data_IF_006746307739
#
_entry.id   IF_006746307739
#
_cell.length_a   1.000
_cell.length_b   1.000
_cell.length_c   1.000
_cell.angle_alpha   90.00
_cell.angle_beta   90.00
_cell.angle_gamma   90.00
#
_symmetry.space_group_name_H-M   'P 1'
#
loop_
_entity.id
_entity.type
_entity.pdbx_description
1 polymer ?
#
# COMPACT_ATOMS: atom_id res chain seq x y z
N UNK A 1 -37.41 39.04 27.65
CA UNK A 1 -37.72 38.04 28.75
C UNK A 1 -36.04 37.05 27.79
N UNK A 2 -35.28 37.42 28.07
CA UNK A 2 -34.09 36.34 27.35
C UNK A 2 -33.74 34.92 28.05
N UNK A 3 -34.29 33.95 27.18
CA UNK A 3 -33.85 33.16 27.78
C UNK A 3 -32.02 32.89 27.74
N UNK A 4 -31.62 32.54 28.46
CA UNK A 4 -30.09 31.79 28.06
C UNK A 4 -30.21 30.31 28.69
N UNK A 5 -30.20 29.23 28.09
CA UNK A 5 -29.78 28.18 28.49
C UNK A 5 -28.58 27.56 27.77
N UNK A 6 -26.95 27.87 28.99
CA UNK A 6 -26.20 27.36 27.67
C UNK A 6 -25.65 25.99 28.58
N UNK A 7 -25.87 24.87 27.96
CA UNK A 7 -25.29 24.03 28.64
C UNK A 7 -23.42 23.71 28.99
N UNK A 8 -23.05 23.76 29.87
CA UNK A 8 -21.65 23.62 29.42
C UNK A 8 -21.14 21.97 29.02
N UNK A 9 -20.37 21.99 28.07
CA UNK A 9 -19.74 20.77 27.51
C UNK A 9 -18.61 20.30 28.86
N UNK A 10 -18.18 21.17 29.54
CA UNK A 10 -17.10 20.37 29.96
C UNK A 10 -17.56 19.35 31.66
N UNK A 11 -18.84 19.46 31.63
CA UNK A 11 -19.86 18.16 32.38
C UNK A 11 -19.74 16.70 31.74
N UNK A 12 -19.29 16.61 30.45
CA UNK A 12 -19.45 15.42 29.88
C UNK A 12 -18.09 14.82 30.25
N UNK A 13 -16.91 15.36 30.54
CA UNK A 13 -15.53 14.70 30.40
C UNK A 13 -14.94 14.43 31.82
N UNK A 14 -16.05 14.78 32.86
CA UNK A 14 -15.80 14.52 34.35
C UNK A 14 -16.52 13.60 34.82
N UNK A 15 -17.24 12.98 34.41
CA UNK A 15 -17.81 11.57 35.02
C UNK A 15 -17.03 10.33 34.17
N UNK A 16 -16.13 9.77 35.39
CA UNK A 16 -15.59 8.59 35.27
C UNK A 16 -16.81 7.46 35.54
N UNK A 17 -16.87 6.42 34.80
CA UNK A 17 -17.39 5.34 34.31
C UNK A 17 -17.59 4.57 35.82
N UNK A 18 -19.19 4.46 36.45
CA UNK A 18 -19.21 3.30 37.63
C UNK A 18 -19.02 1.91 37.01
N UNK A 19 -18.72 0.91 37.86
CA UNK A 19 -18.81 -0.26 37.51
C UNK A 19 -20.28 -1.21 37.76
N UNK A 20 -21.64 -0.41 37.49
CA UNK A 20 -22.66 -0.91 37.62
C UNK A 20 -22.85 -1.58 36.61
N UNK A 21 -22.54 -0.82 35.32
CA UNK A 21 -23.23 -0.79 33.78
C UNK A 21 -22.68 -2.28 32.91
N UNK A 22 -21.61 -2.76 33.10
CA UNK A 22 -20.84 -4.08 32.97
C UNK A 22 -21.84 -5.29 32.75
N UNK A 23 -22.98 -5.17 33.97
CA UNK A 23 -23.14 -6.81 33.98
C UNK A 23 -24.65 -6.26 33.87
N UNK A 24 -25.18 -5.15 33.40
CA UNK A 24 -26.23 -5.66 33.07
C UNK A 24 -26.29 -5.41 31.49
N UNK A 25 -25.49 -5.15 30.36
CA UNK A 25 -25.04 -5.66 29.20
C UNK A 25 -25.34 -6.63 28.77
N UNK A 26 -24.32 -7.29 29.19
CA UNK A 26 -23.98 -9.03 28.75
C UNK A 26 -25.10 -9.60 29.68
N UNK A 27 -26.15 -9.19 30.17
CA UNK A 27 -27.40 -10.12 30.28
C UNK A 27 -28.12 -9.73 30.10
N UNK A 28 -28.65 -8.92 28.94
CA UNK A 28 -29.57 -8.33 27.89
C UNK A 28 -29.45 -9.64 26.88
N UNK A 29 -28.32 -9.94 26.19
CA UNK A 29 -27.75 -10.36 24.32
C UNK A 29 -28.21 -11.83 24.92
N UNK A 30 -27.90 -12.07 26.65
CA UNK A 30 -27.72 -14.02 26.80
C UNK A 30 -29.12 -14.24 26.89
N UNK A 31 -30.15 -13.33 27.69
CA UNK A 31 -31.41 -13.37 27.46
C UNK A 31 -32.06 -13.32 26.33
N UNK A 32 -31.68 -12.73 25.09
CA UNK A 32 -32.27 -13.18 23.99
C UNK A 32 -32.04 -13.77 23.17
N UNK A 33 -31.05 -14.78 23.22
CA UNK A 33 -30.48 -15.84 23.11
C UNK A 33 -31.35 -16.98 23.54
N UNK A 34 -30.78 -17.24 24.80
CA UNK A 34 -31.87 -18.36 25.11
C UNK A 34 -33.48 -18.49 24.87
N UNK A 35 -34.16 -17.36 25.20
CA UNK A 35 -35.25 -17.01 24.37
C UNK A 35 -35.40 -17.70 23.17
N UNK A 36 -35.22 -17.44 22.02
CA UNK A 36 -34.56 -18.05 20.82
C UNK A 36 -34.45 -19.60 20.88
N UNK A 37 -33.62 -19.98 21.61
CA UNK A 37 -33.65 -21.51 21.95
C UNK A 37 -34.67 -22.43 21.86
N UNK A 38 -34.86 -21.29 23.07
CA UNK A 38 -36.43 -22.12 23.94
C UNK A 38 -37.47 -22.03 23.46
N UNK A 39 -38.07 -21.06 22.25
CA UNK A 39 -39.20 -20.95 21.61
C UNK A 39 -38.94 -21.94 20.03
N UNK A 40 -37.64 -22.27 19.60
CA UNK A 40 -37.44 -23.13 19.07
C UNK A 40 -37.54 -24.41 19.06
N UNK A 41 -37.42 -25.00 20.68
CA UNK A 41 -37.24 -26.30 20.96
C UNK A 41 -38.92 -26.43 21.77
N UNK A 42 -39.79 -25.65 21.65
CA UNK A 42 -41.30 -25.83 21.39
C UNK A 42 -41.94 -25.74 20.70
N UNK A 43 -41.57 -25.57 19.31
CA UNK A 43 -41.68 -25.22 18.27
C UNK A 43 -43.05 -24.31 17.66
N UNK A 44 -42.93 -23.17 18.34
CA UNK A 44 -43.30 -21.88 18.09
C UNK A 44 -42.83 -21.05 17.28
N UNK A 45 -41.28 -21.40 16.57
CA UNK A 45 -41.28 -20.54 15.57
C UNK A 45 -40.32 -21.65 14.48
N UNK A 46 -41.08 -21.97 13.38
CA UNK A 46 -40.60 -22.03 12.16
C UNK A 46 -39.57 -22.17 11.31
N UNK A 47 -38.61 -23.04 11.84
CA UNK A 47 -37.25 -23.30 10.99
C UNK A 47 -37.72 -23.66 9.62
N UNK A 48 -37.47 -22.03 8.99
CA UNK A 48 -38.23 -22.42 7.57
C UNK A 48 -37.10 -23.51 6.49
N UNK A 49 -37.55 -24.62 6.37
CA UNK A 49 -37.16 -25.37 5.66
C UNK A 49 -38.27 -25.62 4.48
N UNK A 50 -38.47 -24.43 3.50
CA UNK A 50 -38.81 -24.87 2.81
C UNK A 50 -37.74 -25.26 1.32
N UNK A 51 -38.87 -25.33 0.69
CA UNK A 51 -38.21 -25.67 -1.29
C UNK A 51 -37.42 -25.55 -2.12
N UNK A 52 -36.45 -24.28 -1.28
CA UNK A 52 -35.11 -23.88 -2.10
C UNK A 52 -33.81 -25.05 -2.34
N UNK A 53 -34.15 -26.11 -2.31
CA UNK A 53 -33.09 -27.48 -1.96
C UNK A 53 -32.93 -28.05 -3.65
N UNK A 54 -34.01 -27.47 -4.53
CA UNK A 54 -34.01 -28.41 -6.10
C UNK A 54 -32.93 -27.72 -6.80
N UNK A 55 -31.84 -28.96 -6.90
CA UNK A 55 -31.27 -28.59 -8.34
C UNK A 55 -29.87 -27.98 -8.04
N UNK A 56 -29.13 -28.96 -7.75
CA UNK A 56 -27.55 -29.03 -6.94
C UNK A 56 -27.10 -27.99 -8.53
N UNK A 57 -26.38 -27.00 -7.87
CA UNK A 57 -25.76 -26.28 -9.05
C UNK A 57 -24.91 -27.27 -10.40
N UNK A 58 -25.30 -27.00 -11.08
CA UNK A 58 -24.47 -27.74 -12.03
C UNK A 58 -23.39 -27.85 -12.76
N UNK A 59 -22.64 -28.56 -12.06
CA UNK A 59 -21.36 -29.04 -12.00
C UNK A 59 -20.74 -27.54 -12.74
N UNK A 60 -19.80 -26.61 -12.34
CA UNK A 60 -18.93 -25.54 -12.90
C UNK A 60 -17.97 -26.31 -13.69
N UNK A 61 -17.91 -27.27 -14.14
CA UNK A 61 -17.37 -27.70 -15.13
C UNK A 61 -17.30 -27.62 -16.42
N UNK A 62 -16.79 -26.32 -16.90
CA UNK A 62 -16.03 -25.69 -17.05
C UNK A 62 -15.56 -24.68 -16.64
N UNK A 63 -15.78 -23.56 -15.59
CA UNK A 63 -15.44 -21.71 -15.83
C UNK A 63 -14.01 -21.77 -16.44
N UNK A 64 -13.78 -21.47 -17.46
CA UNK A 64 -12.80 -20.64 -18.32
C UNK A 64 -12.11 -20.02 -17.93
N UNK A 65 -11.60 -20.32 -16.78
CA UNK A 65 -10.61 -19.71 -16.01
C UNK A 65 -8.96 -20.48 -16.10
N UNK A 66 -8.84 -21.21 -17.59
CA UNK A 66 -7.73 -21.39 -17.99
C UNK A 66 -7.02 -20.77 -18.62
N UNK A 67 -7.35 -19.18 -18.66
CA UNK A 67 -6.86 -18.00 -19.18
C UNK A 67 -6.82 -16.81 -18.53
N UNK A 68 -7.07 -16.82 -17.48
CA UNK A 68 -6.61 -15.64 -16.18
C UNK A 68 -5.01 -15.58 -16.28
N UNK A 69 -4.33 -16.81 -15.67
CA UNK A 69 -3.46 -17.31 -15.26
C UNK A 69 -2.36 -16.83 -16.01
N UNK A 70 -2.61 -17.36 -17.42
CA UNK A 70 -1.55 -16.99 -18.36
C UNK A 70 -1.34 -15.54 -18.45
N UNK A 71 -2.57 -14.54 -18.77
CA UNK A 71 -2.78 -13.05 -19.07
C UNK A 71 -2.22 -12.57 -17.84
N UNK A 72 -2.17 -12.76 -16.28
CA UNK A 72 -1.94 -12.23 -15.08
C UNK A 72 -0.19 -13.18 -15.08
N UNK A 73 0.31 -14.06 -15.53
CA UNK A 73 1.66 -14.33 -16.06
C UNK A 73 2.74 -13.31 -16.25
N UNK A 74 1.44 -12.84 -18.45
CA UNK A 74 2.81 -12.24 -19.01
C UNK A 74 2.64 -10.66 -18.77
N UNK A 75 1.74 -10.48 -18.01
CA UNK A 75 1.64 -8.75 -17.09
C UNK A 75 2.66 -8.87 -15.90
N UNK A 76 2.87 -9.71 -15.24
CA UNK A 76 3.89 -10.03 -13.91
C UNK A 76 5.36 -10.08 -14.56
N UNK A 77 5.14 -10.75 -15.43
CA UNK A 77 6.58 -10.83 -16.41
C UNK A 77 7.13 -9.40 -16.93
N UNK A 78 6.21 -8.91 -17.46
CA UNK A 78 6.14 -7.57 -18.11
C UNK A 78 6.68 -6.10 -17.18
N UNK A 79 5.83 -6.23 -15.90
CA UNK A 79 5.95 -5.60 -14.78
C UNK A 79 7.59 -6.23 -14.19
N UNK A 80 7.86 -7.33 -13.87
CA UNK A 80 9.38 -7.66 -13.59
C UNK A 80 10.38 -7.30 -13.95
N UNK A 81 9.91 -7.40 -16.00
CA UNK A 81 11.82 -6.76 -16.89
C UNK A 81 11.36 -5.53 -16.56
N UNK A 82 10.48 -4.53 -16.10
CA UNK A 82 10.78 -3.07 -15.89
C UNK A 82 11.78 -2.29 -14.56
N UNK A 83 11.11 -4.04 -13.45
CA UNK A 83 10.86 -3.53 -12.50
C UNK A 83 12.64 -3.95 -11.93
N UNK A 84 13.22 -4.73 -13.24
CA UNK A 84 14.85 -5.27 -13.26
C UNK A 84 15.69 -4.31 -14.41
N UNK A 85 14.65 -3.19 -14.75
CA UNK A 85 15.70 -2.58 -16.01
C UNK A 85 16.56 -1.64 -15.34
N UNK A 86 17.78 -1.11 -15.93
CA UNK A 86 18.76 -0.32 -15.54
C UNK A 86 17.96 0.99 -15.33
N UNK A 87 17.04 1.48 -15.82
CA UNK A 87 16.66 2.81 -15.07
C UNK A 87 15.94 2.68 -14.24
N UNK A 88 14.95 1.50 -13.94
CA UNK A 88 14.40 1.84 -12.54
C UNK A 88 15.56 1.50 -11.73
N UNK A 89 16.06 0.33 -11.31
CA UNK A 89 16.81 0.08 -10.57
C UNK A 89 17.66 1.39 -10.34
N UNK A 90 18.64 1.62 -10.91
CA UNK A 90 19.28 2.92 -11.00
C UNK A 90 18.46 4.48 -9.71
N UNK A 91 17.07 4.59 -10.89
CA UNK A 91 16.25 5.66 -9.64
C UNK A 91 16.21 5.09 -8.22
N UNK A 92 15.54 3.86 -8.33
CA UNK A 92 15.24 3.15 -6.68
C UNK A 92 16.46 3.31 -6.11
N UNK A 93 17.29 3.03 -6.51
CA UNK A 93 18.77 3.49 -5.46
C UNK A 93 19.21 4.41 -5.13
N UNK A 94 19.27 5.60 -5.96
CA UNK A 94 18.83 6.92 -5.64
C UNK A 94 18.02 7.33 -5.11
N UNK A 95 16.83 7.28 -4.83
CA UNK A 95 15.71 7.79 -3.89
C UNK A 95 16.27 7.04 -2.62
N UNK A 96 16.29 5.41 -3.08
CA UNK A 96 16.67 5.13 -1.56
C UNK A 96 17.46 6.11 -0.49
N UNK A 97 18.73 6.09 -1.84
CA UNK A 97 19.86 7.16 -0.85
C UNK A 97 19.54 8.90 -0.50
N UNK A 98 18.93 9.12 -1.61
CA UNK A 98 17.92 10.54 -1.01
C UNK A 98 17.14 10.34 0.33
N UNK A 99 15.91 9.36 0.42
CA UNK A 99 15.10 9.51 1.37
C UNK A 99 15.93 9.21 2.64
N UNK A 100 16.82 8.29 2.49
CA UNK A 100 18.39 8.25 3.52
C UNK A 100 18.72 9.66 4.32
N UNK A 101 19.14 10.32 3.17
CA UNK A 101 19.16 11.80 4.16
C UNK A 101 18.44 12.56 4.34
N UNK A 102 17.14 12.36 3.70
CA UNK A 102 16.65 13.01 4.13
C UNK A 102 15.38 12.99 5.23
N UNK A 103 15.77 11.53 5.96
CA UNK A 103 14.91 10.96 6.72
C UNK A 103 14.98 11.70 7.82
N UNK A 104 16.06 12.09 8.93
CA UNK A 104 16.63 13.16 10.07
C UNK A 104 15.50 14.19 9.72
N UNK A 105 15.54 15.27 8.92
CA UNK A 105 14.96 16.26 8.64
C UNK A 105 13.22 15.58 8.62
N UNK A 106 12.95 14.83 7.98
CA UNK A 106 11.44 14.77 7.65
C UNK A 106 10.97 14.20 8.99
N UNK A 107 11.39 13.53 10.16
CA UNK A 107 11.01 12.98 11.40
C UNK A 107 10.74 14.12 12.47
N UNK A 108 11.82 15.19 11.82
CA UNK A 108 11.75 15.79 12.73
C UNK A 108 10.74 17.57 12.59
N UNK A 109 10.69 17.31 11.16
CA UNK A 109 9.71 18.37 10.70
C UNK A 109 8.33 17.78 10.97
N UNK A 110 7.85 16.68 11.55
CA UNK A 110 7.13 15.69 12.08
C UNK A 110 6.23 16.21 13.35
N UNK A 111 7.39 16.97 14.23
CA UNK A 111 7.25 16.48 15.95
C UNK A 111 6.77 18.23 15.87
N UNK A 112 4.97 18.64 16.79
CA UNK A 112 4.67 19.58 16.90
C UNK A 112 5.35 20.44 17.66
N UNK A 113 6.35 20.21 18.45
CA UNK A 113 6.88 21.26 19.14
C UNK A 113 8.12 21.49 18.39
N UNK A 114 8.61 21.61 17.27
CA UNK A 114 10.40 21.63 17.05
C UNK A 114 10.44 23.17 17.04
N UNK A 115 11.66 23.58 17.52
CA UNK A 115 12.04 24.98 17.37
C UNK A 115 12.97 25.25 16.00
N UNK A 116 12.19 26.52 15.90
CA UNK A 116 12.52 27.19 14.43
C UNK A 116 14.58 27.13 14.22
N UNK A 117 15.10 27.78 14.90
CA UNK A 117 16.49 27.78 14.90
C UNK A 117 16.95 25.85 14.75
N UNK A 118 16.19 25.01 15.14
CA UNK A 118 16.51 23.60 15.16
C UNK A 118 16.19 23.02 13.91
N UNK A 119 15.34 23.88 13.30
CA UNK A 119 14.24 23.44 11.84
C UNK A 119 15.27 23.79 10.97
N UNK A 120 15.90 24.67 11.15
CA UNK A 120 16.79 25.52 10.17
C UNK A 120 18.00 24.76 9.85
N UNK A 121 18.82 24.51 11.06
CA UNK A 121 19.91 23.91 11.28
C UNK A 121 19.66 22.35 10.40
N UNK A 122 18.89 21.86 10.79
CA UNK A 122 18.64 20.58 9.69
C UNK A 122 18.53 20.51 8.40
N UNK A 123 17.97 21.65 7.97
CA UNK A 123 17.48 22.00 6.93
C UNK A 123 19.22 22.17 5.75
N UNK A 124 20.18 23.24 6.91
CA UNK A 124 21.61 23.31 6.28
C UNK A 124 22.17 21.81 6.08
N UNK A 125 21.89 20.91 7.23
CA UNK A 125 22.81 19.96 7.28
C UNK A 125 21.76 19.10 6.06
N UNK A 126 21.10 18.42 6.01
CA UNK A 126 20.65 17.85 4.89
C UNK A 126 21.17 18.48 3.42
N UNK A 127 20.78 19.76 3.12
CA UNK A 127 21.17 19.81 1.54
C UNK A 127 22.40 19.92 1.94
N UNK A 128 23.79 20.13 2.69
CA UNK A 128 24.76 19.93 2.39
C UNK A 128 25.23 18.35 2.26
N UNK A 129 24.37 17.49 2.89
CA UNK A 129 24.42 15.76 2.90
C UNK A 129 24.18 15.63 1.13
N UNK A 130 23.04 16.26 0.82
CA UNK A 130 22.34 16.20 -0.72
C UNK A 130 23.08 16.71 -1.72
N UNK A 131 24.45 17.91 -1.00
CA UNK A 131 25.58 18.34 -2.00
C UNK A 131 26.17 17.56 -2.38
N UNK A 132 26.70 17.02 -0.91
CA UNK A 132 28.07 16.12 -1.25
C UNK A 132 27.58 14.51 -2.12
N UNK A 133 26.43 14.52 -1.71
CA UNK A 133 25.96 13.17 -2.57
C UNK A 133 26.50 13.45 -3.85
N UNK A 134 25.37 14.24 -4.27
CA UNK A 134 25.56 15.41 -5.90
C UNK A 134 26.91 15.00 -6.17
N UNK A 135 27.81 15.44 -5.50
CA UNK A 135 29.62 16.01 -6.38
C UNK A 135 30.34 15.32 -5.81
N UNK A 136 30.78 13.87 -4.99
CA UNK A 136 31.16 13.47 -4.50
C UNK A 136 30.73 11.69 -4.46
N UNK A 137 29.21 11.57 -4.74
CA UNK A 137 28.47 9.87 -4.21
C UNK A 137 28.02 9.50 -5.59
N UNK A 138 28.58 9.84 -6.90
CA UNK A 138 28.28 9.57 -8.26
C UNK A 138 28.72 8.01 -8.08
N UNK A 139 29.88 7.80 -8.04
CA UNK A 139 30.86 6.46 -8.09
C UNK A 139 30.49 5.39 -6.95
N UNK A 140 30.48 6.09 -5.84
CA UNK A 140 29.50 5.06 -5.01
C UNK A 140 28.07 4.77 -5.23
N UNK A 141 27.55 5.52 -6.01
CA UNK A 141 26.14 5.17 -6.56
C UNK A 141 25.98 4.10 -7.45
N UNK A 142 26.81 4.46 -8.31
CA UNK A 142 26.91 3.67 -9.50
C UNK A 142 27.55 2.12 -9.34
N UNK A 143 28.62 1.86 -8.68
CA UNK A 143 28.67 0.35 -8.12
C UNK A 143 28.02 -0.03 -7.58
N UNK A 144 26.86 0.69 -6.39
CA UNK A 144 26.22 -0.31 -5.49
C UNK A 144 24.95 -0.85 -6.67
N UNK A 145 24.96 -0.11 -7.56
CA UNK A 145 23.45 -0.28 -8.87
C UNK A 145 24.08 -1.66 -9.63
N UNK A 146 25.59 -1.02 -10.26
CA UNK A 146 25.94 -2.51 -10.98
C UNK A 146 26.67 -3.42 -9.62
N UNK A 147 26.61 -3.40 -8.73
CA UNK A 147 26.77 -4.79 -7.66
C UNK A 147 25.46 -5.56 -8.09
N UNK A 148 24.55 -4.79 -7.53
CA UNK A 148 22.96 -4.85 -7.59
C UNK A 148 22.79 -5.82 -9.01
N UNK A 149 23.03 -5.16 -10.06
CA UNK A 149 22.44 -5.63 -11.09
C UNK A 149 23.36 -6.74 -11.71
N UNK A 150 24.85 -6.93 -11.61
CA UNK A 150 25.46 -8.05 -11.60
C UNK A 150 24.89 -9.36 -10.73
N UNK A 151 24.76 -9.38 -9.29
CA UNK A 151 24.04 -10.05 -8.97
C UNK A 151 22.60 -11.00 -9.32
N UNK A 152 21.75 -10.03 -9.53
CA UNK A 152 20.45 -10.32 -10.19
C UNK A 152 20.31 -10.66 -11.66
N UNK A 153 21.75 -10.65 -12.69
CA UNK A 153 22.05 -11.27 -13.66
C UNK A 153 21.49 -10.13 -14.81
N UNK A 154 21.08 -9.10 -14.31
CA UNK A 154 20.43 -7.83 -15.40
C UNK A 154 21.68 -7.25 -16.05
N UNK A 155 21.72 -6.59 -17.71
CA UNK A 155 22.88 -6.72 -18.54
C UNK A 155 22.75 -4.72 -18.02
N UNK A 156 24.18 -4.61 -17.48
CA UNK A 156 24.48 -2.94 -17.31
C UNK A 156 24.68 -2.19 -18.76
N UNK A 157 24.14 -1.41 -19.20
CA UNK A 157 24.40 -0.43 -20.29
C UNK A 157 25.59 -0.05 -20.68
N UNK A 158 26.39 -0.09 -21.45
CA UNK A 158 27.65 0.37 -21.72
C UNK A 158 27.74 2.14 -21.56
N UNK A 159 27.75 2.31 -20.92
CA UNK A 159 27.25 4.60 -20.49
C UNK A 159 28.73 5.00 -21.55
N UNK A 160 29.53 4.51 -22.08
CA UNK A 160 31.22 4.91 -22.30
C UNK A 160 30.41 4.98 -24.21
N UNK A 161 29.36 4.19 -24.52
CA UNK A 161 28.55 4.02 -25.91
C UNK A 161 28.04 5.40 -26.26
N UNK A 162 27.92 5.34 -28.01
CA UNK A 162 27.51 6.78 -28.35
C UNK A 162 25.72 6.55 -27.31
N UNK A 163 25.39 7.69 -27.36
CA UNK A 163 24.01 7.41 -26.91
C UNK A 163 23.44 7.57 -28.48
N UNK A 164 22.48 6.81 -28.55
CA UNK A 164 21.68 6.72 -29.58
C UNK A 164 20.42 7.34 -29.30
N UNK A 165 19.94 8.79 -30.00
CA UNK A 165 18.25 9.50 -29.59
C UNK A 165 17.06 8.25 -30.35
N UNK A 166 16.90 7.85 -29.36
CA UNK A 166 14.99 6.86 -29.73
C UNK A 166 14.59 7.65 -30.62
N UNK A 167 14.61 7.71 -31.90
CA UNK A 167 14.05 8.04 -32.67
C UNK A 167 12.15 8.00 -33.15
N UNK A 168 11.55 8.67 -33.33
CA UNK A 168 10.19 8.69 -33.54
C UNK A 168 9.42 7.20 -34.16
N UNK A 169 10.29 6.78 -34.70
CA UNK A 169 10.02 5.63 -35.80
C UNK A 169 10.19 4.54 -35.18
N UNK A 170 10.62 4.45 -34.09
CA UNK A 170 10.80 2.66 -33.36
C UNK A 170 9.74 1.92 -33.18
N UNK A 171 8.66 3.38 -32.75
CA UNK A 171 6.75 2.96 -32.43
C UNK A 171 5.90 2.36 -33.39
N UNK A 172 6.49 2.21 -35.27
CA UNK A 172 6.05 1.92 -36.22
C UNK A 172 6.57 0.43 -36.61
N UNK A 173 7.36 0.04 -36.64
CA UNK A 173 8.29 -0.97 -36.62
C UNK A 173 7.79 -2.89 -35.92
N UNK A 174 7.66 -1.83 -34.34
CA UNK A 174 7.01 -2.81 -33.83
C UNK A 174 5.20 -3.08 -33.89
N UNK A 175 4.73 -3.06 -34.74
CA UNK A 175 3.57 -2.96 -35.26
C UNK A 175 3.67 -4.20 -36.55
N UNK A 176 4.55 -3.77 -37.19
CA UNK A 176 4.76 -4.55 -38.77
C UNK A 176 5.39 -5.53 -38.33
N UNK A 177 6.21 -5.99 -37.44
CA UNK A 177 6.32 -7.45 -36.89
C UNK A 177 5.56 -8.43 -36.64
N UNK A 178 4.31 -7.74 -36.27
CA UNK A 178 3.89 -8.84 -35.04
C UNK A 178 2.26 -8.88 -36.35
N UNK A 179 2.42 -9.17 -37.64
CA UNK A 179 1.33 -8.70 -38.50
C UNK A 179 1.80 -9.65 -39.94
N UNK A 180 3.05 -10.29 -39.45
CA UNK A 180 3.34 -10.66 -40.26
C UNK A 180 4.06 -12.72 -39.74
N UNK A 181 3.81 -12.96 -38.80
CA UNK A 181 3.81 -14.30 -38.06
C UNK A 181 1.67 -15.00 -38.32
#
# INVERSE_FOLDING_TARGET
MKRSNTRDISSFFTKKPTTENASQVQTSEENQAVRVVEALSLGEIETGSGLNQERGLGRPCYTRWEVSDTIDSNKAQSITHLLMSFDFVFVAHLMVAIFGITNELNVALQKHDQDIVNAMSMVDITKTSLQKMREEGWNLHMDKVTSFMVKYGVEVPNMEANYIVPGRRMYQNMKTRREQL
#
